data_IF_206725139491
#
_entry.id   IF_206725139491
#
_cell.length_a   1.000
_cell.length_b   1.000
_cell.length_c   1.000
_cell.angle_alpha   90.00
_cell.angle_beta   90.00
_cell.angle_gamma   90.00
#
_symmetry.space_group_name_H-M   'P 1'
#
loop_
_entity.id
_entity.type
_entity.pdbx_description
1 polymer ?
#
# COMPACT_ATOMS: atom_id res chain seq x y z
N UNK A 1 -43.74 16.89 9.70
CA UNK A 1 -42.65 17.68 9.67
C UNK A 1 -42.60 17.52 11.81
N UNK A 2 -42.52 16.40 11.85
CA UNK A 2 -42.39 15.83 13.29
C UNK A 2 -40.64 15.12 13.92
N UNK A 3 -40.32 14.70 12.28
CA UNK A 3 -38.94 14.16 13.13
C UNK A 3 -37.71 14.83 12.89
N UNK A 4 -37.28 16.28 12.58
CA UNK A 4 -36.23 17.68 12.66
C UNK A 4 -35.96 17.71 13.82
N UNK A 5 -37.12 17.20 14.94
CA UNK A 5 -36.86 18.10 16.23
C UNK A 5 -35.88 17.16 17.41
N UNK A 6 -35.71 15.76 17.08
CA UNK A 6 -34.92 14.56 17.69
C UNK A 6 -33.84 14.95 17.53
N UNK A 7 -33.50 15.28 16.15
CA UNK A 7 -31.89 14.93 15.64
C UNK A 7 -30.98 16.27 16.52
N UNK A 8 -31.54 17.55 16.21
CA UNK A 8 -31.14 18.32 16.92
C UNK A 8 -30.97 17.99 18.51
N UNK A 9 -31.77 17.55 19.22
CA UNK A 9 -31.44 17.37 21.06
C UNK A 9 -30.06 16.23 21.33
N UNK A 10 -30.43 15.24 20.13
CA UNK A 10 -29.34 14.39 19.95
C UNK A 10 -28.06 14.62 20.33
N UNK A 11 -27.77 16.23 18.91
CA UNK A 11 -26.42 16.84 19.03
C UNK A 11 -25.52 17.43 20.08
N UNK A 12 -26.76 18.44 21.02
CA UNK A 12 -26.69 19.01 22.06
C UNK A 12 -26.07 18.07 23.15
N UNK A 13 -26.84 17.15 23.28
CA UNK A 13 -26.04 16.53 24.19
C UNK A 13 -24.75 15.47 24.50
N UNK A 14 -24.38 15.53 22.86
CA UNK A 14 -23.01 14.85 22.96
C UNK A 14 -22.00 16.15 22.94
N UNK A 15 -22.50 17.40 22.92
CA UNK A 15 -21.22 18.63 22.94
C UNK A 15 -21.55 19.15 24.25
N UNK A 16 -22.38 18.63 25.30
CA UNK A 16 -22.40 19.09 26.63
C UNK A 16 -21.06 17.44 27.50
N UNK A 17 -21.12 16.59 27.10
CA UNK A 17 -20.46 15.41 27.70
C UNK A 17 -19.26 16.07 27.05
N UNK A 18 -18.45 16.34 25.84
CA UNK A 18 -17.24 16.45 26.20
C UNK A 18 -16.99 18.01 26.41
N UNK A 19 -17.41 18.53 26.56
CA UNK A 19 -17.27 19.79 27.98
C UNK A 19 -16.77 19.52 29.47
N UNK A 20 -17.69 18.54 29.94
CA UNK A 20 -17.54 18.14 31.19
C UNK A 20 -16.01 17.35 31.39
N UNK A 21 -15.27 16.75 30.47
CA UNK A 21 -14.36 15.70 30.46
C UNK A 21 -13.16 16.74 30.53
N UNK A 22 -13.19 18.11 30.11
CA UNK A 22 -12.09 19.07 30.76
C UNK A 22 -11.85 19.70 31.71
N UNK A 23 -12.95 20.01 32.35
CA UNK A 23 -13.04 20.78 33.54
C UNK A 23 -12.65 20.01 34.48
N UNK A 24 -12.51 18.49 34.81
CA UNK A 24 -11.92 17.35 35.54
C UNK A 24 -10.35 17.11 36.19
N UNK A 25 -9.27 18.35 34.53
CA UNK A 25 -8.19 18.32 34.61
C UNK A 25 -7.49 18.58 35.06
N UNK A 26 -8.11 19.93 36.07
CA UNK A 26 -7.30 21.20 36.73
C UNK A 26 -6.76 20.85 37.53
N UNK A 27 -7.07 20.04 38.49
CA UNK A 27 -6.17 19.72 39.95
C UNK A 27 -5.50 18.54 40.52
N UNK A 28 -4.69 18.34 39.30
CA UNK A 28 -3.37 17.24 39.55
C UNK A 28 -2.21 18.39 39.82
N UNK A 29 -2.10 18.29 41.20
CA UNK A 29 -1.00 18.70 41.93
C UNK A 29 0.26 18.15 41.13
N UNK A 30 1.00 18.96 40.09
CA UNK A 30 2.13 18.43 39.51
C UNK A 30 2.91 18.51 40.76
N UNK A 31 3.47 17.52 41.51
CA UNK A 31 4.80 17.72 42.00
C UNK A 31 5.63 17.95 41.38
N UNK A 32 6.34 19.49 40.59
CA UNK A 32 7.20 19.48 39.75
C UNK A 32 8.19 19.71 40.63
N UNK A 33 9.03 18.21 40.61
CA UNK A 33 10.54 18.09 41.08
C UNK A 33 11.28 19.09 40.06
N UNK A 34 11.68 20.02 40.44
CA UNK A 34 12.30 21.31 40.21
C UNK A 34 13.57 20.17 40.22
N UNK A 35 13.97 19.63 38.76
CA UNK A 35 15.25 19.20 38.78
C UNK A 35 16.31 20.55 38.51
N UNK A 36 17.51 20.55 39.25
CA UNK A 36 18.16 21.28 38.92
C UNK A 36 18.34 21.94 37.86
N UNK A 37 18.32 23.26 37.96
CA UNK A 37 18.73 23.85 36.39
C UNK A 37 19.92 22.91 35.35
N UNK A 38 19.66 22.60 34.52
CA UNK A 38 20.73 22.27 33.53
C UNK A 38 21.23 23.72 32.77
N UNK A 39 22.17 23.71 32.83
CA UNK A 39 23.18 24.70 32.39
C UNK A 39 22.38 24.53 30.68
N UNK A 40 22.69 26.02 29.69
CA UNK A 40 22.46 25.77 28.36
C UNK A 40 23.20 25.16 27.65
N UNK A 41 24.39 24.67 27.74
CA UNK A 41 25.55 23.89 27.52
C UNK A 41 25.43 22.64 27.67
N UNK A 42 24.43 21.59 28.76
CA UNK A 42 23.86 20.43 29.47
C UNK A 42 22.95 20.16 27.87
N UNK A 43 21.88 21.30 27.88
CA UNK A 43 20.88 21.26 26.99
C UNK A 43 20.84 20.98 25.15
N UNK A 44 22.52 21.86 25.00
CA UNK A 44 22.94 22.03 23.94
C UNK A 44 23.28 20.24 23.41
N UNK A 45 24.01 20.19 24.61
CA UNK A 45 25.21 18.63 24.16
C UNK A 45 23.57 17.39 24.57
N UNK A 46 22.52 17.40 25.12
CA UNK A 46 21.68 17.00 25.20
C UNK A 46 21.01 16.62 23.71
N UNK A 47 20.80 17.41 23.61
CA UNK A 47 20.21 17.72 21.67
C UNK A 47 20.76 17.33 20.83
N UNK A 48 22.02 17.73 20.52
CA UNK A 48 23.35 17.21 19.94
C UNK A 48 23.05 15.58 20.02
N UNK A 49 23.34 15.04 21.31
CA UNK A 49 23.67 13.61 21.41
C UNK A 49 21.69 12.40 21.43
N UNK A 50 20.98 13.07 20.77
CA UNK A 50 19.56 12.57 20.78
C UNK A 50 19.27 13.10 19.19
N UNK A 51 19.86 14.27 18.42
CA UNK A 51 19.97 14.00 17.49
C UNK A 51 20.95 12.70 16.76
N UNK A 52 22.15 12.51 16.93
CA UNK A 52 22.96 11.65 16.39
C UNK A 52 22.38 10.22 16.93
N UNK A 53 22.17 10.08 17.90
CA UNK A 53 21.13 9.01 17.81
C UNK A 53 19.52 8.65 16.90
N UNK A 54 19.17 9.72 16.89
CA UNK A 54 18.43 9.38 15.87
C UNK A 54 18.66 9.14 14.15
N UNK A 55 19.73 10.24 14.00
CA UNK A 55 20.48 9.89 12.26
C UNK A 55 21.41 8.31 12.38
N UNK A 56 21.72 7.84 13.61
CA UNK A 56 21.99 6.51 13.62
C UNK A 56 21.53 5.41 13.40
N UNK A 57 20.06 5.88 14.12
CA UNK A 57 18.60 4.86 14.08
C UNK A 57 17.86 5.12 12.52
N UNK A 58 17.84 6.18 11.72
CA UNK A 58 17.27 5.96 10.70
C UNK A 58 18.50 5.70 9.37
N UNK A 59 19.85 5.76 9.94
CA UNK A 59 20.40 4.90 8.99
C UNK A 59 20.92 3.45 8.78
N UNK A 60 20.36 3.37 10.38
CA UNK A 60 20.74 1.60 10.56
C UNK A 60 19.10 1.09 9.37
N UNK A 61 18.27 1.63 10.28
CA UNK A 61 16.89 1.45 9.08
C UNK A 61 16.68 1.51 7.70
N UNK A 62 17.35 2.29 7.20
CA UNK A 62 18.11 2.57 5.95
C UNK A 62 18.91 1.74 5.49
N UNK A 63 19.69 1.31 6.02
CA UNK A 63 20.90 -0.04 5.71
C UNK A 63 20.04 -1.06 5.47
N UNK A 64 19.54 -1.82 6.55
CA UNK A 64 18.79 -2.92 6.51
C UNK A 64 17.44 -3.38 5.60
N UNK A 65 16.95 -2.06 5.19
CA UNK A 65 16.09 -2.17 4.31
C UNK A 65 16.58 -1.86 2.78
N UNK A 66 17.62 -1.36 2.78
CA UNK A 66 19.06 -1.88 1.76
C UNK A 66 19.16 -3.16 1.40
N UNK A 67 19.36 -3.64 2.55
CA UNK A 67 20.44 -5.27 2.53
C UNK A 67 18.75 -6.07 2.10
N UNK A 68 17.74 -5.85 2.80
CA UNK A 68 16.57 -6.61 2.18
C UNK A 68 16.20 -6.33 0.90
N UNK A 69 16.82 -5.18 0.05
CA UNK A 69 16.38 -5.17 -1.46
C UNK A 69 17.39 -6.10 -1.86
N UNK A 70 18.41 -5.68 -2.09
CA UNK A 70 19.96 -5.93 -2.42
C UNK A 70 19.76 -7.80 -2.83
N UNK A 71 19.04 -8.22 -1.45
CA UNK A 71 18.89 -9.67 -1.27
C UNK A 71 17.86 -10.28 -2.10
N UNK A 72 16.75 -9.49 -2.94
CA UNK A 72 15.47 -9.51 -3.45
C UNK A 72 15.89 -9.58 -4.75
N UNK A 73 15.51 -10.67 -5.79
CA UNK A 73 15.65 -10.35 -6.96
C UNK A 73 14.01 -10.18 -7.38
N UNK A 74 13.45 -9.08 -8.69
CA UNK A 74 12.51 -8.65 -8.62
C UNK A 74 12.08 -10.13 -8.96
N UNK A 75 12.67 -11.42 -9.40
CA UNK A 75 12.31 -12.48 -10.06
C UNK A 75 11.59 -13.07 -8.30
N UNK A 76 12.32 -13.44 -7.63
CA UNK A 76 12.37 -14.07 -6.49
C UNK A 76 10.81 -13.49 -5.75
N UNK A 77 11.04 -12.46 -5.98
CA UNK A 77 9.63 -11.28 -5.51
C UNK A 77 8.57 -11.99 -6.03
N UNK A 78 8.55 -11.57 -6.88
CA UNK A 78 7.30 -12.10 -7.68
C UNK A 78 6.96 -13.66 -7.94
N UNK A 79 7.90 -14.72 -7.70
CA UNK A 79 8.11 -16.38 -7.58
C UNK A 79 7.13 -16.62 -6.47
N UNK A 80 7.46 -15.69 -5.42
CA UNK A 80 7.22 -16.03 -3.97
C UNK A 80 5.21 -15.12 -3.61
N UNK A 81 4.92 -14.11 -4.58
CA UNK A 81 3.70 -13.44 -4.32
C UNK A 81 2.42 -14.08 -4.20
N UNK A 82 1.60 -14.23 -3.23
CA UNK A 82 0.34 -14.49 -3.26
C UNK A 82 -0.83 -14.25 -3.15
N UNK A 83 -0.49 -12.89 -3.16
CA UNK A 83 -1.69 -11.88 -3.68
C UNK A 83 -1.61 -10.75 -4.26
N UNK A 84 -2.68 -10.47 -5.13
CA UNK A 84 -2.72 -10.11 -6.30
C UNK A 84 -3.61 -8.45 -5.99
N UNK A 85 -3.08 -7.41 -6.14
CA UNK A 85 -3.90 -6.14 -6.65
C UNK A 85 -4.13 -5.66 -8.24
N UNK A 86 -5.14 -5.47 -8.85
CA UNK A 86 -5.51 -4.89 -9.87
C UNK A 86 -5.76 -3.52 -9.88
N UNK A 87 -5.21 -2.65 -9.97
CA UNK A 87 -5.46 -0.89 -10.54
C UNK A 87 -5.63 -0.63 -12.10
N UNK A 88 -6.00 0.42 -12.45
CA UNK A 88 -6.16 1.21 -13.78
C UNK A 88 -6.02 1.99 -13.76
N UNK A 89 -5.05 3.08 -14.02
CA UNK A 89 -4.77 4.42 -14.28
C UNK A 89 -5.48 5.03 -15.40
N UNK A 90 -6.16 4.33 -16.64
CA UNK A 90 -7.14 4.60 -17.51
C UNK A 90 -8.51 4.67 -17.86
N UNK A 91 -9.44 5.27 -18.21
CA UNK A 91 -10.77 4.96 -18.49
C UNK A 91 -11.30 4.06 -19.44
N UNK A 92 -10.46 3.51 -19.87
CA UNK A 92 -10.89 2.20 -21.35
C UNK A 92 -10.32 0.96 -20.79
N UNK A 93 -10.15 0.80 -19.32
CA UNK A 93 -9.84 -0.76 -18.45
C UNK A 93 -10.49 -0.48 -17.26
N UNK A 94 -11.35 -1.31 -17.05
CA UNK A 94 -11.79 -1.56 -15.52
C UNK A 94 -11.04 -2.44 -15.27
N UNK A 95 -10.29 -2.56 -13.96
CA UNK A 95 -9.69 -3.43 -13.06
C UNK A 95 -10.73 -4.76 -12.99
N UNK A 96 -11.77 -4.96 -12.57
CA UNK A 96 -12.71 -5.93 -12.93
C UNK A 96 -12.54 -7.14 -14.39
N UNK A 97 -12.35 -6.53 -15.09
CA UNK A 97 -11.74 -7.19 -16.67
C UNK A 97 -10.92 -8.13 -16.20
N UNK A 98 -9.46 -7.64 -15.85
CA UNK A 98 -8.62 -8.50 -16.11
C UNK A 98 -8.64 -9.68 -14.66
N UNK A 99 -9.33 -9.00 -13.47
CA UNK A 99 -9.54 -9.91 -11.94
C UNK A 99 -10.39 -11.11 -12.85
N UNK A 100 -11.03 -10.91 -13.57
CA UNK A 100 -12.28 -12.09 -14.38
C UNK A 100 -11.78 -13.06 -15.13
N UNK A 101 -10.81 -12.42 -15.87
CA UNK A 101 -9.68 -13.25 -16.82
C UNK A 101 -9.26 -13.89 -16.06
N UNK A 102 -8.21 -13.15 -14.74
CA UNK A 102 -7.23 -14.31 -13.73
C UNK A 102 -7.91 -14.97 -13.51
N UNK A 103 -9.27 -14.48 -12.80
CA UNK A 103 -9.69 -15.55 -11.92
C UNK A 103 -10.22 -16.86 -12.06
N UNK A 104 -10.14 -17.07 -14.08
CA UNK A 104 -10.49 -18.13 -14.86
C UNK A 104 -9.28 -19.22 -14.69
N UNK A 105 -8.27 -18.51 -14.87
CA UNK A 105 -6.89 -19.28 -15.26
C UNK A 105 -6.85 -20.44 -13.57
N UNK A 106 -6.22 -21.51 -14.10
CA UNK A 106 -5.93 -22.75 -13.16
C UNK A 106 -4.67 -22.77 -12.52
N UNK A 107 -3.74 -21.79 -12.90
CA UNK A 107 -2.66 -21.48 -12.49
C UNK A 107 -2.53 -20.71 -11.47
N UNK A 108 -3.35 -19.48 -11.39
CA UNK A 108 -3.29 -18.96 -9.80
C UNK A 108 -4.09 -19.99 -8.76
N UNK A 109 -4.88 -20.81 -9.31
CA UNK A 109 -5.46 -21.94 -8.04
C UNK A 109 -4.13 -22.51 -7.80
N UNK A 110 -3.37 -23.47 -8.87
CA UNK A 110 -1.85 -23.83 -8.45
C UNK A 110 -1.05 -23.23 -7.76
N UNK A 111 -0.88 -22.18 -8.04
CA UNK A 111 0.11 -21.07 -7.14
C UNK A 111 -0.61 -20.89 -5.85
N UNK A 112 -1.80 -20.69 -5.43
CA UNK A 112 -2.28 -20.20 -4.44
C UNK A 112 -2.74 -18.87 -4.40
N UNK A 113 -2.59 -18.31 -5.69
CA UNK A 113 -2.59 -16.94 -5.20
C UNK A 113 -4.02 -16.41 -5.28
N UNK A 114 -4.45 -15.08 -4.48
CA UNK A 114 -5.90 -14.80 -4.54
C UNK A 114 -5.47 -13.64 -4.72
N UNK A 115 -6.62 -13.04 -5.64
CA UNK A 115 -6.82 -11.54 -6.00
C UNK A 115 -7.91 -10.71 -5.13
N UNK A 116 -7.31 -9.84 -5.01
CA UNK A 116 -7.90 -8.85 -3.57
C UNK A 116 -8.86 -7.55 -4.77
N UNK A 117 -9.78 -7.59 -4.17
CA UNK A 117 -10.96 -6.66 -5.22
C UNK A 117 -11.30 -5.26 -4.20
N UNK A 118 -11.15 -5.56 -2.70
CA UNK A 118 -11.45 -3.85 -2.28
C UNK A 118 -10.15 -3.35 -2.03
N UNK A 119 -10.24 -2.34 -2.63
CA UNK A 119 -9.39 -1.29 -2.06
C UNK A 119 -9.00 -1.01 -1.07
N UNK A 120 -10.00 -1.31 -0.16
CA UNK A 120 -9.75 -0.95 1.32
C UNK A 120 -8.06 -2.04 1.95
N UNK A 121 -8.18 -2.86 1.41
CA UNK A 121 -7.65 -4.18 1.53
C UNK A 121 -6.37 -3.97 -0.15
N UNK A 122 -6.19 -3.26 -0.35
CA UNK A 122 -4.87 -2.84 -1.27
C UNK A 122 -3.78 -3.23 -0.66
N UNK A 123 -3.42 -2.51 0.41
CA UNK A 123 -2.88 -2.26 1.33
C UNK A 123 -2.16 -4.03 1.98
N UNK A 124 -2.50 -5.35 1.80
CA UNK A 124 -2.42 -6.52 2.36
C UNK A 124 -2.19 -7.15 1.12
N UNK A 125 -1.78 -6.54 -0.04
CA UNK A 125 -1.35 -7.08 -1.60
C UNK A 125 -0.02 -7.38 -1.45
N UNK A 126 0.56 -8.65 -2.13
CA UNK A 126 1.98 -8.51 -1.97
C UNK A 126 2.03 -8.12 -3.10
N UNK A 127 1.84 -7.97 -4.48
CA UNK A 127 2.25 -7.50 -5.84
C UNK A 127 1.26 -6.86 -6.23
N UNK A 128 1.02 -5.13 -6.94
CA UNK A 128 0.24 -4.48 -7.46
C UNK A 128 0.32 -4.66 -9.29
N UNK A 129 -0.97 -4.84 -10.07
CA UNK A 129 -0.98 -5.02 -11.17
C UNK A 129 -1.66 -3.06 -11.97
N UNK A 130 -0.31 -2.58 -12.16
CA UNK A 130 -1.01 -1.11 -12.80
C UNK A 130 -1.50 -1.56 -14.71
N UNK A 131 -2.73 -1.35 -14.49
CA UNK A 131 -2.96 -1.22 -16.27
C UNK A 131 -2.92 0.28 -16.81
N UNK A 132 -2.25 0.57 -17.97
CA UNK A 132 -2.43 1.75 -18.47
C UNK A 132 -2.56 1.86 -19.64
N UNK A 133 -2.87 2.67 -20.64
CA UNK A 133 -3.27 3.23 -22.44
C UNK A 133 -2.73 4.69 -22.49
N UNK A 134 -1.78 4.72 -22.92
CA UNK A 134 -1.11 6.15 -23.55
C UNK A 134 -2.59 6.67 -24.01
N UNK A 135 -2.77 8.00 -24.06
CA UNK A 135 -3.56 8.78 -25.00
C UNK A 135 -3.18 8.57 -26.82
N UNK A 136 -4.50 8.02 -27.63
CA UNK A 136 -4.54 8.18 -28.86
C UNK A 136 -3.76 6.85 -29.35
N UNK A 137 -3.67 5.77 -28.61
CA UNK A 137 -3.21 5.17 -28.80
C UNK A 137 -3.84 3.17 -28.79
N UNK A 138 -3.67 2.27 -28.83
CA UNK A 138 -4.34 1.25 -28.66
C UNK A 138 -3.62 0.06 -28.21
N UNK A 139 -2.57 0.63 -27.30
CA UNK A 139 -1.91 0.27 -26.44
C UNK A 139 -1.80 0.14 -25.20
N UNK A 140 -2.29 -1.07 -24.23
CA UNK A 140 -2.37 -1.34 -23.20
C UNK A 140 -1.49 -1.61 -22.29
N UNK A 141 -0.81 -0.97 -21.75
CA UNK A 141 0.60 -1.69 -20.64
C UNK A 141 0.58 -2.10 -19.50
N UNK A 142 1.17 -2.96 -18.66
CA UNK A 142 0.97 -3.03 -17.35
C UNK A 142 2.35 -2.86 -17.06
N UNK A 143 2.02 -3.27 -15.33
CA UNK A 143 3.64 -3.04 -14.79
C UNK A 143 3.25 -4.06 -13.18
N UNK A 144 4.27 -4.63 -13.05
CA UNK A 144 3.72 -5.45 -11.82
C UNK A 144 4.74 -4.71 -10.91
N UNK A 145 4.58 -4.80 -9.38
CA UNK A 145 5.09 -3.94 -8.67
C UNK A 145 4.92 -4.27 -7.50
N UNK A 146 6.32 -5.01 -6.67
CA UNK A 146 5.94 -5.15 -5.37
C UNK A 146 5.40 -4.24 -4.50
N UNK A 147 4.52 -4.23 -3.44
CA UNK A 147 3.80 -3.56 -3.12
C UNK A 147 4.45 -2.66 -1.68
N UNK A 148 5.68 -3.55 -1.14
CA UNK A 148 5.80 -3.05 -0.18
C UNK A 148 7.24 -2.24 -0.53
N UNK A 149 8.05 -2.41 -1.40
CA UNK A 149 9.11 -1.43 -1.25
C UNK A 149 8.96 -0.70 -3.23
N UNK A 150 8.25 -1.20 -3.86
CA UNK A 150 7.58 -0.22 -5.05
C UNK A 150 9.10 -1.20 -6.41
N UNK A 151 9.37 -2.18 -5.75
CA UNK A 151 10.06 -2.75 -7.10
C UNK A 151 9.23 -3.07 -8.26
N UNK A 152 9.90 -2.66 -9.53
CA UNK A 152 9.07 -3.30 -10.64
C UNK A 152 9.68 -4.76 -10.66
N UNK A 153 8.76 -5.67 -10.92
CA UNK A 153 9.18 -7.15 -10.94
C UNK A 153 9.00 -7.66 -12.45
N UNK A 154 7.62 -6.75 -12.66
CA UNK A 154 7.55 -6.98 -14.85
C UNK A 154 6.77 -6.66 -15.34
N UNK A 155 6.73 -6.09 -16.70
CA UNK A 155 6.26 -4.98 -17.55
C UNK A 155 6.25 -5.78 -18.80
N UNK A 156 4.93 -5.02 -19.58
CA UNK A 156 4.77 -5.31 -20.92
C UNK A 156 3.42 -4.79 -21.30
N UNK A 157 3.58 -4.97 -22.78
CA UNK A 157 2.18 -4.72 -23.19
C UNK A 157 1.61 -5.20 -24.55
N UNK A 158 0.41 -4.55 -24.75
CA UNK A 158 -0.67 -5.42 -25.74
C UNK A 158 -1.15 -4.45 -26.48
N UNK A 159 -1.44 -4.70 -27.88
CA UNK A 159 -2.70 -3.90 -28.86
C UNK A 159 -3.53 -4.48 -29.24
N UNK A 160 -5.08 -4.11 -28.17
CA UNK A 160 -6.39 -4.05 -28.71
C UNK A 160 -7.17 -2.93 -28.32
N UNK A 161 -8.25 -3.20 -29.01
CA UNK A 161 -9.71 -2.14 -29.36
C UNK A 161 -9.88 -1.96 -28.03
N UNK A 162 -10.36 -2.74 -27.36
CA UNK A 162 -10.88 -1.80 -25.77
C UNK A 162 -10.69 -2.95 -24.51
N UNK A 163 -10.97 -2.58 -23.56
CA UNK A 163 -10.29 -3.32 -22.32
C UNK A 163 -10.72 -5.28 -22.12
N UNK A 164 -12.30 -5.86 -23.20
CA UNK A 164 -12.80 -6.43 -22.90
C UNK A 164 -11.88 -7.39 -23.97
N UNK A 165 -11.12 -7.02 -25.07
CA UNK A 165 -10.17 -7.69 -25.89
C UNK A 165 -8.99 -7.59 -25.18
N UNK A 166 -7.93 -6.37 -24.61
CA UNK A 166 -7.58 -6.28 -23.78
C UNK A 166 -6.89 -7.51 -22.16
N UNK A 167 -8.26 -7.16 -21.83
CA UNK A 167 -8.18 -8.44 -20.55
C UNK A 167 -7.40 -9.18 -20.85
N UNK A 168 -8.14 -10.70 -21.71
CA UNK A 168 -7.48 -12.20 -21.89
C UNK A 168 -6.06 -12.03 -22.09
N UNK A 169 -5.72 -11.12 -23.09
CA UNK A 169 -4.13 -10.87 -23.61
C UNK A 169 -3.14 -10.49 -22.73
N UNK A 170 -3.94 -9.17 -21.48
CA UNK A 170 -3.08 -9.16 -20.63
C UNK A 170 -2.84 -10.58 -19.82
N UNK A 171 -3.88 -11.06 -18.89
CA UNK A 171 -3.77 -12.24 -18.56
C UNK A 171 -2.55 -13.34 -19.00
N UNK A 172 -3.22 -13.64 -19.92
CA UNK A 172 -1.47 -14.54 -21.08
C UNK A 172 -0.39 -14.23 -20.53
N UNK A 173 -0.03 -12.52 -20.52
CA UNK A 173 1.03 -12.08 -20.97
C UNK A 173 1.58 -12.07 -18.91
N UNK A 174 0.65 -11.80 -18.58
CA UNK A 174 0.82 -11.61 -16.75
C UNK A 174 1.21 -13.08 -16.08
N UNK A 175 0.55 -14.12 -16.55
CA UNK A 175 0.65 -15.77 -16.62
C UNK A 175 2.24 -15.87 -16.51
N UNK A 176 2.36 -15.95 -18.59
CA UNK A 176 4.14 -15.92 -18.79
C UNK A 176 4.92 -15.49 -17.77
N UNK A 177 4.41 -14.12 -17.37
CA UNK A 177 6.00 -13.78 -17.05
C UNK A 177 5.82 -14.39 -15.11
N UNK A 178 4.80 -14.33 -14.30
CA UNK A 178 4.58 -15.47 -13.35
C UNK A 178 5.30 -16.97 -13.36
N UNK A 179 4.69 -16.88 -14.50
CA UNK A 179 5.59 -19.00 -14.64
C UNK A 179 7.23 -18.74 -14.65
N UNK A 180 7.36 -17.70 -15.70
CA UNK A 180 8.71 -17.36 -15.68
C UNK A 180 9.72 -16.69 -14.31
N UNK A 181 8.97 -16.11 -13.90
CA UNK A 181 9.90 -16.13 -12.33
C UNK A 181 9.37 -17.33 -11.70
N UNK A 182 8.39 -18.19 -11.39
CA UNK A 182 8.41 -19.31 -10.37
C UNK A 182 9.46 -20.66 -11.32
N UNK A 183 10.22 -20.01 -12.51
CA UNK A 183 11.01 -21.50 -13.57
C UNK A 183 10.69 -22.08 -14.05
N UNK A 184 8.99 -22.24 -13.93
CA UNK A 184 7.88 -22.93 -14.64
C UNK A 184 8.18 -22.85 -16.38
N UNK A 185 8.77 -23.98 -17.10
CA UNK A 185 9.13 -24.16 -18.58
C UNK A 185 7.84 -23.42 -19.50
N UNK A 186 8.03 -22.26 -20.18
CA UNK A 186 6.70 -22.06 -21.31
C UNK A 186 7.03 -22.63 -22.37
N UNK A 187 6.72 -23.73 -22.62
CA UNK A 187 6.51 -24.90 -23.71
C UNK A 187 6.24 -23.73 -25.00
#
# INVERSE_FOLDING_TARGET
MRHLSSAICLLILFFAVSLSAYAQNADQNVNVTIKPSQTVEERVADSIKEKELREAAEEKVAAEKSARIAGSSPRALLSRAKTIFVESSTSYFEPIQLQNTLRKRSELNAWEMVIIDSWEKRKVADVIIEIDRPLFTFTFTYKITDRSNGILLATGQITAIDGNVAAPLLTDRIIKDIKKARGEVTK
#
